data_IF_576677806763
#
_entry.id   IF_576677806763
#
_cell.length_a   1.000
_cell.length_b   1.000
_cell.length_c   1.000
_cell.angle_alpha   90.00
_cell.angle_beta   90.00
_cell.angle_gamma   90.00
#
_symmetry.space_group_name_H-M   'P 1'
#
loop_
_entity.id
_entity.type
_entity.pdbx_description
1 polymer ?
#
# COMPACT_ATOMS: atom_id res chain seq x y z
N UNK A 1 19.39 12.13 23.32
CA UNK A 1 18.98 10.62 23.04
C UNK A 1 17.68 10.82 22.90
N UNK A 2 16.56 10.83 21.44
CA UNK A 2 15.95 10.90 20.90
C UNK A 2 14.70 9.61 21.19
N UNK A 3 13.58 9.54 21.80
CA UNK A 3 12.72 8.61 21.98
C UNK A 3 12.31 7.78 20.83
N UNK A 4 12.08 6.59 21.00
CA UNK A 4 12.07 5.77 19.72
C UNK A 4 10.78 6.01 19.58
N UNK A 5 10.06 6.42 20.10
CA UNK A 5 8.53 6.49 20.06
C UNK A 5 8.27 7.63 18.56
N UNK A 6 9.29 8.49 19.54
CA UNK A 6 9.16 10.13 18.35
C UNK A 6 9.68 9.69 17.02
N UNK A 7 11.16 8.86 16.92
CA UNK A 7 11.65 8.32 15.89
C UNK A 7 10.47 7.71 15.27
N UNK A 8 10.20 6.52 15.83
CA UNK A 8 8.43 5.94 15.06
C UNK A 8 7.86 7.10 14.65
N UNK A 9 7.09 7.64 15.45
CA UNK A 9 6.17 9.11 14.37
C UNK A 9 7.03 9.59 13.42
N UNK A 10 8.08 10.28 13.56
CA UNK A 10 8.58 11.20 12.29
C UNK A 10 8.76 9.77 10.90
N UNK A 11 9.32 8.67 11.30
CA UNK A 11 8.71 7.52 9.85
C UNK A 11 7.48 7.42 9.79
N UNK A 12 6.53 7.43 10.63
CA UNK A 12 5.36 7.44 9.67
C UNK A 12 4.78 8.43 9.07
N UNK A 13 5.19 9.56 9.39
CA UNK A 13 4.52 11.19 8.76
C UNK A 13 5.61 11.51 7.96
N UNK A 14 6.85 11.46 7.88
CA UNK A 14 7.88 11.97 6.60
C UNK A 14 8.34 11.06 5.82
N UNK A 15 8.79 9.75 6.43
CA UNK A 15 10.08 9.03 5.28
C UNK A 15 8.68 7.84 4.56
N UNK A 16 7.78 7.17 5.80
CA UNK A 16 6.78 6.30 4.75
C UNK A 16 6.01 7.26 3.92
N UNK A 17 4.87 8.23 3.63
CA UNK A 17 4.44 8.93 2.58
C UNK A 17 5.58 9.03 1.48
N UNK A 18 6.83 9.30 1.59
CA UNK A 18 7.84 9.59 0.69
C UNK A 18 7.97 8.22 -0.44
N UNK A 19 8.36 7.24 0.75
CA UNK A 19 8.02 6.06 -0.22
C UNK A 19 6.86 4.81 -0.45
N UNK A 20 5.51 6.00 -0.11
CA UNK A 20 4.57 5.33 -0.90
C UNK A 20 4.31 5.82 -2.13
N UNK A 21 5.15 6.76 -2.34
CA UNK A 21 4.81 8.33 -3.35
C UNK A 21 5.03 7.15 -4.83
N UNK A 22 3.35 7.69 -4.76
CA UNK A 22 3.20 6.79 -6.60
C UNK A 22 2.51 5.51 -6.42
N UNK A 23 2.29 4.69 -5.01
CA UNK A 23 2.02 3.76 -5.07
C UNK A 23 0.78 3.09 -5.46
N UNK A 24 -0.36 4.38 -5.41
CA UNK A 24 -1.50 4.30 -5.65
C UNK A 24 -2.13 3.91 -7.47
N UNK A 25 -1.83 4.33 -8.00
CA UNK A 25 -1.86 4.06 -9.58
C UNK A 25 -1.37 2.60 -10.15
N UNK A 26 -0.07 2.12 -9.62
CA UNK A 26 0.45 0.37 -10.11
C UNK A 26 0.19 -0.86 -9.32
N UNK A 27 -0.14 -1.35 -10.05
CA UNK A 27 -0.54 -3.02 -9.30
C UNK A 27 1.18 -3.05 -8.53
N UNK A 28 0.40 -3.91 -7.23
CA UNK A 28 1.76 -4.03 -6.29
C UNK A 28 1.49 -5.52 -6.33
N UNK A 29 3.07 -5.85 -6.93
CA UNK A 29 3.07 -7.10 -7.66
C UNK A 29 3.90 -7.88 -5.78
N UNK A 30 3.84 -8.97 -5.84
CA UNK A 30 4.60 -9.64 -5.00
C UNK A 30 5.90 -9.29 -4.68
N UNK A 31 6.90 -9.40 -5.43
CA UNK A 31 8.14 -8.87 -5.66
C UNK A 31 8.39 -7.28 -5.06
N UNK A 32 7.57 -6.55 -5.63
CA UNK A 32 7.71 -5.26 -5.14
C UNK A 32 7.62 -5.01 -3.50
N UNK A 33 6.30 -5.63 -3.26
CA UNK A 33 6.13 -5.65 -1.32
C UNK A 33 7.05 -6.16 -0.62
N UNK A 34 8.07 -7.59 -1.38
CA UNK A 34 9.04 -7.84 -0.84
C UNK A 34 10.33 -6.90 -0.27
N UNK A 35 10.65 -6.22 -1.73
CA UNK A 35 11.83 -4.71 -1.67
C UNK A 35 11.36 -3.97 -0.83
N UNK A 36 10.01 -3.76 -0.67
CA UNK A 36 9.56 -2.28 0.35
C UNK A 36 9.57 -2.56 1.48
N UNK A 37 9.26 -3.99 1.90
CA UNK A 37 9.92 -4.68 3.01
C UNK A 37 10.96 -4.44 3.75
N UNK A 38 11.65 -4.90 2.87
CA UNK A 38 13.18 -5.33 3.14
C UNK A 38 14.26 -3.60 3.04
N UNK A 39 13.65 -2.78 2.10
CA UNK A 39 13.42 -1.28 2.72
C UNK A 39 13.07 -1.01 4.29
N UNK A 40 11.88 -1.25 4.30
CA UNK A 40 11.56 -0.29 5.54
C UNK A 40 11.40 -0.96 6.65
N UNK A 41 12.29 -2.30 6.89
CA UNK A 41 13.27 -3.28 7.87
C UNK A 41 14.38 -2.79 8.03
N UNK A 42 15.21 -2.51 6.55
CA UNK A 42 16.44 -1.68 6.63
C UNK A 42 16.51 -0.62 7.58
N UNK A 43 15.32 0.53 7.01
CA UNK A 43 15.25 2.13 7.88
C UNK A 43 15.00 1.98 8.92
N UNK A 44 14.45 1.01 9.26
CA UNK A 44 13.66 1.51 10.92
C UNK A 44 14.94 0.56 11.88
N UNK A 45 16.02 0.02 11.08
CA UNK A 45 16.98 -0.98 12.04
C UNK A 45 18.06 0.56 11.95
N UNK A 46 18.17 1.03 11.19
CA UNK A 46 18.64 2.19 11.15
C UNK A 46 19.25 3.21 12.03
N UNK A 47 17.28 3.14 12.07
CA UNK A 47 16.56 4.12 13.26
C UNK A 47 17.15 4.21 14.66
N UNK A 48 17.05 2.93 15.06
CA UNK A 48 17.23 2.38 16.06
C UNK A 48 18.99 2.48 16.44
N UNK A 49 19.74 2.62 15.57
CA UNK A 49 21.07 2.23 15.21
C UNK A 49 21.68 0.82 15.68
N UNK A 50 20.87 -0.05 15.01
CA UNK A 50 21.45 -1.22 15.35
C UNK A 50 22.10 -1.95 13.98
N UNK A 51 23.29 -3.16 14.36
CA UNK A 51 23.91 -3.43 12.83
C UNK A 51 23.00 -5.03 13.15
N UNK A 52 23.35 -5.53 11.91
CA UNK A 52 22.93 -7.01 11.96
C UNK A 52 23.39 -8.20 12.49
N UNK A 53 24.89 -8.05 13.25
CA UNK A 53 25.14 -8.54 14.34
C UNK A 53 24.50 -8.67 15.43
N UNK A 54 23.54 -7.82 15.83
CA UNK A 54 23.05 -7.79 17.40
C UNK A 54 22.02 -8.62 16.85
N UNK A 55 21.40 -9.41 15.82
CA UNK A 55 20.45 -10.90 15.68
C UNK A 55 19.47 -10.28 16.18
N UNK A 56 18.48 -8.99 16.02
CA UNK A 56 17.66 -8.67 16.35
C UNK A 56 16.67 -8.99 15.71
N UNK A 57 15.73 -9.55 16.23
CA UNK A 57 14.38 -10.05 15.01
C UNK A 57 13.55 -9.30 14.45
N UNK A 58 13.73 -9.19 12.75
CA UNK A 58 12.67 -8.11 12.33
C UNK A 58 11.42 -7.32 12.65
N UNK A 59 10.93 -8.38 13.39
CA UNK A 59 9.63 -8.33 13.71
C UNK A 59 9.75 -6.72 15.27
N UNK A 60 10.78 -7.15 15.93
CA UNK A 60 11.06 -6.44 17.20
C UNK A 60 10.90 -4.69 16.58
N UNK A 61 11.74 -4.15 15.77
CA UNK A 61 11.70 -2.68 15.32
C UNK A 61 10.62 -2.36 15.14
N UNK A 62 9.43 -3.10 14.49
CA UNK A 62 7.55 -2.78 13.86
C UNK A 62 6.93 -2.00 15.10
N UNK A 63 7.33 -3.19 16.06
CA UNK A 63 6.61 -3.18 17.39
C UNK A 63 7.32 -1.99 18.90
N UNK A 64 8.72 -1.35 18.20
CA UNK A 64 9.12 -0.57 19.35
C UNK A 64 9.16 0.62 18.71
N UNK A 65 8.87 0.49 17.45
CA UNK A 65 9.01 2.11 16.46
C UNK A 65 7.16 2.22 16.15
N UNK A 66 6.39 1.55 17.15
CA UNK A 66 4.70 1.54 16.60
C UNK A 66 4.42 1.68 15.44
N UNK A 67 4.91 1.18 14.49
CA UNK A 67 4.69 0.73 12.78
C UNK A 67 4.05 -0.41 12.11
N UNK A 68 3.38 -0.14 12.10
CA UNK A 68 2.54 -0.77 11.13
C UNK A 68 3.41 -1.25 9.97
N UNK A 69 2.61 -2.99 9.08
CA UNK A 69 3.82 -3.02 8.10
C UNK A 69 3.26 -2.01 6.96
N UNK A 70 4.61 -1.89 6.37
CA UNK A 70 4.36 -1.20 4.94
C UNK A 70 3.63 -1.42 4.12
N UNK A 71 3.40 -2.84 4.15
CA UNK A 71 2.48 -3.92 2.59
C UNK A 71 1.27 -3.18 2.98
N UNK A 72 0.53 -3.50 4.24
CA UNK A 72 -0.59 -3.19 4.50
C UNK A 72 -0.79 -1.70 4.25
N UNK A 73 0.16 -1.00 4.35
CA UNK A 73 0.05 0.51 3.81
C UNK A 73 -0.09 1.03 2.49
N UNK A 74 0.54 -0.11 1.94
CA UNK A 74 0.53 0.36 0.52
C UNK A 74 -0.39 -0.06 -0.67
N UNK A 75 -1.21 -1.33 0.54
CA UNK A 75 -2.63 -1.35 -0.20
C UNK A 75 -3.84 -0.58 0.34
N UNK A 76 -4.07 0.87 1.19
CA UNK A 76 -4.37 1.51 1.30
C UNK A 76 -4.78 2.64 0.31
N UNK A 77 -3.69 3.06 -0.15
CA UNK A 77 -3.57 3.76 -1.86
C UNK A 77 -4.25 3.41 -2.59
N UNK A 78 -4.19 2.48 -3.35
CA UNK A 78 -5.25 1.57 -3.86
C UNK A 78 -6.40 1.76 -4.05
N UNK A 79 -6.67 1.10 -2.85
CA UNK A 79 -7.77 0.80 -2.14
C UNK A 79 -9.09 2.62 -1.90
N UNK A 80 -8.18 3.99 -1.63
CA UNK A 80 -9.05 4.48 -1.13
C UNK A 80 -8.92 5.56 -2.42
N UNK A 81 -7.74 5.26 -3.68
CA UNK A 81 -8.01 5.66 -5.05
C UNK A 81 -9.35 5.23 -5.50
N UNK A 82 -9.71 3.98 -5.81
CA UNK A 82 -10.64 2.87 -5.91
C UNK A 82 -12.07 3.61 -5.13
N UNK A 83 -11.86 3.55 -4.46
CA UNK A 83 -13.03 3.99 -3.17
C UNK A 83 -13.13 5.78 -3.64
N UNK A 84 -12.42 6.56 -4.18
CA UNK A 84 -12.59 8.11 -4.69
C UNK A 84 -13.11 7.86 -6.02
N UNK A 85 -12.78 7.38 -7.08
CA UNK A 85 -13.28 6.74 -8.03
C UNK A 85 -14.93 6.36 -8.01
N UNK A 86 -14.99 5.26 -7.56
CA UNK A 86 -16.32 4.76 -7.16
C UNK A 86 -17.39 5.87 -6.96
N UNK A 87 -17.08 6.86 -5.84
CA UNK A 87 -18.00 7.68 -5.45
C UNK A 87 -18.58 8.78 -6.66
N UNK A 88 -17.40 9.29 -7.38
CA UNK A 88 -17.78 9.99 -8.44
C UNK A 88 -18.95 10.09 -9.42
N UNK A 89 -19.82 10.73 -10.12
CA UNK A 89 -20.58 10.52 -11.38
C UNK A 89 -20.00 9.80 -12.14
N UNK A 90 -20.99 8.82 -12.83
CA UNK A 90 -20.61 8.32 -13.97
C UNK A 90 -20.02 9.86 -15.31
N UNK A 91 -20.60 10.79 -15.22
CA UNK A 91 -20.22 11.81 -15.98
C UNK A 91 -19.15 12.79 -15.53
N UNK A 92 -18.12 12.18 -14.31
CA UNK A 92 -16.95 12.48 -14.16
C UNK A 92 -15.75 11.90 -14.95
N UNK A 93 -14.73 12.69 -15.95
CA UNK A 93 -14.09 12.01 -16.73
C UNK A 93 -13.37 10.84 -16.21
N UNK A 94 -12.91 11.38 -14.73
CA UNK A 94 -12.03 9.73 -13.82
C UNK A 94 -13.04 8.48 -14.42
N UNK A 95 -13.95 8.46 -13.70
CA UNK A 95 -15.18 7.65 -13.62
C UNK A 95 -15.43 6.67 -15.42
N UNK A 96 -15.69 7.59 -16.23
CA UNK A 96 -15.72 7.28 -17.75
C UNK A 96 -14.41 6.66 -17.96
N UNK A 97 -13.54 7.16 -17.64
CA UNK A 97 -12.36 6.13 -18.48
C UNK A 97 -11.74 5.14 -17.62
N UNK A 98 -12.08 4.68 -16.35
CA UNK A 98 -12.10 3.68 -15.14
C UNK A 98 -13.36 2.72 -15.72
N UNK A 99 -14.76 2.64 -16.20
CA UNK A 99 -15.85 1.93 -17.04
C UNK A 99 -15.10 1.90 -18.36
N UNK A 100 -13.98 2.37 -18.95
CA UNK A 100 -13.87 2.04 -20.38
C UNK A 100 -13.34 0.92 -20.53
N UNK A 101 -14.22 -0.44 -21.69
CA UNK A 101 -13.34 -1.32 -21.90
C UNK A 101 -12.88 -0.94 -23.07
N UNK A 102 -11.60 -1.35 -22.82
CA UNK A 102 -10.52 -1.47 -24.25
C UNK A 102 -10.89 -2.69 -24.73
N UNK A 103 -10.69 -2.66 -26.28
CA UNK A 103 -11.25 -3.36 -27.12
C UNK A 103 -9.93 -4.25 -27.01
N UNK A 104 -9.70 -5.58 -27.39
CA UNK A 104 -8.03 -6.01 -27.57
C UNK A 104 -8.54 -7.97 -26.57
N UNK A 105 -7.44 -8.75 -27.21
CA UNK A 105 -7.60 -10.18 -26.72
C UNK A 105 -6.04 -9.69 -25.45
N UNK A 106 -5.97 -10.24 -24.74
CA UNK A 106 -4.71 -10.60 -23.51
C UNK A 106 -4.07 -12.07 -24.52
N UNK A 107 -2.93 -11.74 -24.28
CA UNK A 107 -1.65 -12.57 -24.72
C UNK A 107 -1.99 -13.85 -23.63
N UNK A 108 -2.46 -15.35 -24.03
CA UNK A 108 -2.29 -16.60 -23.77
C UNK A 108 -0.87 -16.22 -22.63
N UNK A 109 -1.13 -17.37 -21.46
CA UNK A 109 0.27 -17.87 -20.82
C UNK A 109 0.32 -16.19 -19.48
N UNK A 110 1.33 -15.95 -19.21
CA UNK A 110 1.13 -15.39 -17.69
C UNK A 110 0.77 -13.72 -18.35
N UNK A 111 -0.06 -13.61 -17.61
CA UNK A 111 -0.73 -12.83 -17.56
C UNK A 111 0.19 -11.32 -17.02
N UNK A 112 -0.13 -10.25 -17.11
CA UNK A 112 0.73 -8.74 -16.39
C UNK A 112 -0.24 -8.38 -15.41
N UNK A 113 -0.16 -8.54 -14.33
CA UNK A 113 -0.89 -8.34 -13.02
C UNK A 113 -1.68 -6.34 -13.79
N UNK A 114 -2.86 -6.82 -13.63
CA UNK A 114 -3.48 -5.00 -13.69
C UNK A 114 -4.00 -4.54 -12.07
N UNK A 115 -3.76 -3.37 -12.41
CA UNK A 115 -4.78 -2.12 -11.13
C UNK A 115 -5.43 -2.90 -10.63
N UNK A 116 -6.55 -2.97 -11.71
CA UNK A 116 -8.05 -3.54 -11.35
C UNK A 116 -7.75 -5.09 -10.93
N UNK A 117 -7.24 -5.88 -10.81
CA UNK A 117 -6.79 -6.93 -10.65
C UNK A 117 -6.42 -6.84 -9.64
N UNK A 118 -5.98 -6.24 -8.80
CA UNK A 118 -4.91 -6.41 -7.93
C UNK A 118 -6.24 -5.85 -6.73
N UNK A 119 -6.38 -4.48 -6.85
CA UNK A 119 -8.08 -4.01 -6.01
C UNK A 119 -8.78 -4.98 -6.04
N UNK A 120 -9.28 -5.68 -6.65
CA UNK A 120 -10.13 -6.70 -5.87
C UNK A 120 -9.62 -8.04 -5.45
N UNK A 121 -8.47 -8.44 -5.72
CA UNK A 121 -7.63 -9.38 -4.53
C UNK A 121 -7.34 -8.81 -3.18
N UNK A 122 -7.10 -7.85 -3.39
CA UNK A 122 -6.79 -6.86 -1.79
C UNK A 122 -8.12 -6.49 -0.89
N UNK A 123 -9.07 -6.31 -1.63
CA UNK A 123 -10.57 -6.13 -1.27
C UNK A 123 -11.11 -7.48 -0.68
N UNK A 124 -10.72 -8.45 -1.16
CA UNK A 124 -11.07 -10.12 -0.82
C UNK A 124 -10.24 -10.42 0.02
N UNK A 125 -8.82 -10.29 0.39
CA UNK A 125 -7.88 -10.69 1.27
C UNK A 125 -8.34 -9.54 2.85
N UNK A 126 -8.90 -8.85 2.20
CA UNK A 126 -9.38 -7.86 3.62
C UNK A 126 -11.09 -7.58 4.07
N UNK A 127 -11.33 -8.70 3.77
CA UNK A 127 -13.37 -8.86 3.35
C UNK A 127 -13.92 -7.43 3.50
N UNK A 128 -13.50 -6.61 2.45
CA UNK A 128 -14.21 -5.59 1.86
C UNK A 128 -15.29 -5.86 0.99
N UNK A 129 -16.22 -5.08 1.03
CA UNK A 129 -17.29 -4.80 0.37
C UNK A 129 -17.65 -3.44 -1.03
N UNK A 130 -17.33 -3.96 -2.29
CA UNK A 130 -17.57 -2.61 -2.82
C UNK A 130 -18.83 -1.35 -2.18
N UNK A 131 -19.81 -1.96 -1.49
CA UNK A 131 -20.72 -1.07 -0.75
C UNK A 131 -20.06 -0.47 0.11
N UNK A 132 -19.19 -0.82 0.44
CA UNK A 132 -18.64 0.43 1.67
C UNK A 132 -17.77 1.99 1.06
N UNK A 133 -17.67 1.57 -0.15
CA UNK A 133 -17.27 2.75 -1.07
C UNK A 133 -18.36 3.76 -0.91
N UNK A 134 -19.64 3.60 -0.80
CA UNK A 134 -20.86 4.62 -0.95
C UNK A 134 -21.41 5.20 0.92
N UNK A 135 -20.97 4.51 1.77
CA UNK A 135 -21.64 4.47 3.23
C UNK A 135 -20.77 5.56 3.83
N UNK A 136 -20.77 6.80 3.79
CA UNK A 136 -20.34 7.39 5.24
C UNK A 136 -21.63 7.97 6.20
N UNK A 137 -21.75 7.17 7.21
CA UNK A 137 -22.72 7.28 8.45
C UNK A 137 -21.85 8.31 8.88
N UNK A 138 -23.54 9.73 8.41
CA UNK A 138 -23.40 10.85 8.72
C UNK A 138 -22.65 10.64 10.62
#
# INVERSE_FOLDING_TARGET
NVLLKLKGKFYRVAIRPALLYGSECWPITKALAYRMEVAELRMLRWTCGKIVLDMIHNGVYKVDLEVKSIINKMREGPLRWFGHVNRRPQSAPVRRVEALLVDGLRRRGRLKLRWEDRVKLDMKELPLSEDITSDRNE
#
